data_IF_347216784125
#
_entry.id   IF_347216784125
#
_cell.length_a   1.000
_cell.length_b   1.000
_cell.length_c   1.000
_cell.angle_alpha   90.00
_cell.angle_beta   90.00
_cell.angle_gamma   90.00
#
_symmetry.space_group_name_H-M   'P 1'
#
loop_
_entity.id
_entity.type
_entity.pdbx_description
1 polymer ?
#
# COMPACT_ATOMS: atom_id res chain seq x y z
N UNK A 1 15.66 20.27 19.91
CA UNK A 1 16.73 18.88 20.07
C UNK A 1 15.66 18.47 18.84
N UNK A 2 16.45 17.71 17.56
CA UNK A 2 16.77 17.60 16.40
C UNK A 2 15.81 15.99 16.15
N UNK A 3 15.08 15.72 15.30
CA UNK A 3 14.71 14.65 14.82
C UNK A 3 15.06 14.53 13.07
N UNK A 4 16.68 14.37 13.42
CA UNK A 4 17.02 13.71 12.10
C UNK A 4 16.67 12.48 11.63
N UNK A 5 16.35 11.51 12.75
CA UNK A 5 16.10 10.07 12.43
C UNK A 5 15.50 9.27 11.29
N UNK A 6 14.81 10.32 11.20
CA UNK A 6 13.69 9.06 10.24
C UNK A 6 14.17 8.64 8.67
N UNK A 7 15.08 10.07 8.06
CA UNK A 7 16.18 9.45 7.16
C UNK A 7 16.85 8.90 7.35
N UNK A 8 17.56 8.45 8.99
CA UNK A 8 18.60 8.09 8.71
C UNK A 8 18.62 6.55 8.99
N UNK A 9 17.68 5.78 9.46
CA UNK A 9 16.81 4.56 9.65
C UNK A 9 17.45 3.49 7.90
N UNK A 10 17.08 4.28 6.74
CA UNK A 10 17.15 3.61 5.66
C UNK A 10 18.77 4.55 4.47
N UNK A 11 18.85 5.90 5.02
CA UNK A 11 19.66 6.38 4.18
C UNK A 11 21.66 5.58 4.90
N UNK A 12 21.44 4.94 5.47
CA UNK A 12 23.04 4.47 5.60
C UNK A 12 23.66 3.38 4.23
N UNK A 13 22.51 3.56 3.37
CA UNK A 13 23.09 3.03 1.89
C UNK A 13 23.17 4.18 0.92
N UNK A 14 22.75 5.43 0.69
CA UNK A 14 23.00 6.75 -0.40
C UNK A 14 23.07 7.78 -0.18
N UNK A 15 24.03 8.69 -0.42
CA UNK A 15 24.47 9.52 -1.40
C UNK A 15 23.35 10.55 -1.03
N UNK A 16 23.51 12.03 -0.62
CA UNK A 16 23.12 13.16 -0.66
C UNK A 16 22.65 13.19 -1.88
N UNK A 17 21.47 14.23 -2.31
CA UNK A 17 21.19 15.41 -3.25
C UNK A 17 19.77 16.00 -3.53
N UNK A 18 19.61 17.28 -3.23
CA UNK A 18 19.30 18.30 -3.44
C UNK A 18 17.54 18.68 -3.92
N UNK A 19 17.47 19.85 -3.93
CA UNK A 19 16.19 20.65 -4.22
C UNK A 19 16.34 20.96 -6.08
N UNK A 20 15.41 21.19 -6.24
CA UNK A 20 14.85 21.69 -7.70
C UNK A 20 13.59 20.75 -8.60
N UNK A 21 12.29 21.04 -8.22
CA UNK A 21 11.67 21.04 -9.40
C UNK A 21 10.92 22.46 -10.31
N UNK A 22 11.74 22.03 -11.67
CA UNK A 22 11.00 22.78 -12.36
C UNK A 22 9.15 22.75 -13.06
N UNK A 23 8.43 23.37 -13.33
CA UNK A 23 7.48 23.81 -13.40
C UNK A 23 6.61 23.46 -14.23
N UNK A 24 6.94 22.44 -15.17
CA UNK A 24 6.40 22.22 -16.56
C UNK A 24 6.58 20.52 -17.15
N UNK A 25 5.61 19.70 -16.49
CA UNK A 25 5.22 18.82 -17.40
C UNK A 25 3.65 18.19 -16.90
N UNK A 26 2.78 18.13 -17.89
CA UNK A 26 1.99 17.39 -17.82
C UNK A 26 1.90 16.98 -19.45
N UNK A 27 1.55 15.76 -19.87
CA UNK A 27 1.41 14.90 -21.16
C UNK A 27 0.18 15.42 -21.44
N UNK A 28 0.03 15.24 -23.05
CA UNK A 28 -1.36 15.52 -23.74
C UNK A 28 -2.33 14.67 -23.40
N UNK A 29 -3.75 14.86 -23.25
CA UNK A 29 -4.73 13.58 -23.45
C UNK A 29 -5.16 13.36 -24.87
N UNK A 30 -4.52 12.15 -25.94
CA UNK A 30 -5.35 12.11 -26.29
C UNK A 30 -6.39 10.78 -26.54
N UNK A 31 -7.74 11.86 -26.97
CA UNK A 31 -8.58 10.76 -27.39
C UNK A 31 -8.72 9.78 -28.38
N UNK A 32 -9.38 8.70 -27.80
CA UNK A 32 -9.27 7.70 -28.72
C UNK A 32 -10.69 6.90 -28.45
N UNK A 33 -12.07 7.22 -29.23
CA UNK A 33 -13.17 6.16 -29.56
C UNK A 33 -13.23 4.92 -30.50
N UNK A 34 -13.57 4.04 -30.00
CA UNK A 34 -13.49 3.03 -31.05
C UNK A 34 -14.28 1.35 -30.34
N UNK A 35 -15.89 1.38 -30.32
CA UNK A 35 -16.20 0.53 -29.62
C UNK A 35 -16.19 -0.88 -30.12
N UNK A 36 -16.64 -1.83 -29.57
CA UNK A 36 -17.27 -3.57 -30.20
C UNK A 36 -17.89 -4.04 -28.96
N UNK A 37 -19.34 -4.07 -29.06
CA UNK A 37 -20.19 -4.65 -27.91
C UNK A 37 -19.86 -6.29 -28.45
N UNK A 38 -19.58 -6.80 -27.55
CA UNK A 38 -19.11 -8.51 -27.23
C UNK A 38 -20.51 -8.62 -26.46
N UNK A 39 -22.23 -8.91 -26.49
CA UNK A 39 -22.55 -9.15 -25.50
C UNK A 39 -22.37 -10.16 -23.98
N UNK A 40 -22.26 -9.65 -23.29
CA UNK A 40 -22.11 -10.82 -21.72
C UNK A 40 -23.32 -10.11 -20.96
N UNK A 41 -24.17 -10.76 -20.95
CA UNK A 41 -25.34 -10.16 -19.87
C UNK A 41 -25.06 -9.57 -18.37
N UNK A 42 -24.90 -8.53 -18.44
CA UNK A 42 -24.99 -8.12 -16.96
C UNK A 42 -25.67 -8.31 -16.02
N UNK A 43 -25.74 -9.46 -15.15
CA UNK A 43 -26.35 -9.59 -14.12
C UNK A 43 -26.45 -8.00 -13.21
N UNK A 44 -26.70 -7.52 -13.13
CA UNK A 44 -26.88 -5.86 -12.25
C UNK A 44 -27.03 -6.44 -10.89
N UNK A 45 -26.55 -7.70 -10.06
CA UNK A 45 -26.87 -8.07 -8.43
C UNK A 45 -25.86 -8.98 -8.66
N UNK A 46 -24.75 -9.29 -9.46
CA UNK A 46 -23.69 -10.08 -9.29
C UNK A 46 -23.17 -9.34 -8.10
N UNK A 47 -22.81 -10.26 -6.37
CA UNK A 47 -21.44 -10.34 -6.03
C UNK A 47 -20.16 -10.46 -6.70
N UNK A 48 -18.89 -10.16 -6.66
CA UNK A 48 -17.85 -10.68 -6.95
C UNK A 48 -17.79 -12.67 -7.16
N UNK A 49 -18.78 -12.93 -6.02
CA UNK A 49 -18.55 -14.64 -6.90
C UNK A 49 -19.56 -15.27 -7.54
N UNK A 50 -19.86 -14.50 -8.43
CA UNK A 50 -21.27 -15.17 -9.39
C UNK A 50 -20.31 -15.85 -10.76
N UNK A 51 -19.01 -15.48 -10.76
CA UNK A 51 -18.33 -16.13 -11.64
C UNK A 51 -17.31 -17.38 -11.33
N UNK A 52 -18.06 -18.55 -10.89
CA UNK A 52 -17.56 -19.75 -10.54
C UNK A 52 -16.90 -20.30 -11.87
N UNK A 53 -15.98 -20.01 -12.62
CA UNK A 53 -15.68 -20.64 -13.91
C UNK A 53 -14.48 -21.49 -13.02
N UNK A 54 -14.90 -23.15 -13.71
CA UNK A 54 -14.07 -24.44 -13.20
C UNK A 54 -12.71 -24.11 -13.78
N UNK A 55 -11.51 -23.55 -12.50
CA UNK A 55 -10.07 -23.00 -12.76
C UNK A 55 -9.63 -22.05 -12.46
N UNK A 56 -11.03 -20.92 -12.27
CA UNK A 56 -10.43 -19.71 -11.36
C UNK A 56 -10.62 -19.78 -10.27
N UNK A 57 -9.55 -19.37 -9.37
CA UNK A 57 -9.35 -19.35 -7.96
C UNK A 57 -9.52 -17.71 -7.73
N UNK A 58 -10.71 -17.15 -7.31
CA UNK A 58 -10.68 -15.74 -6.79
C UNK A 58 -10.70 -15.62 -4.99
N UNK A 59 -10.39 -14.22 -4.96
CA UNK A 59 -10.04 -13.85 -3.64
C UNK A 59 -11.91 -14.10 -3.09
N UNK A 60 -12.05 -14.53 -2.22
CA UNK A 60 -12.99 -14.67 -1.24
C UNK A 60 -13.60 -13.47 -0.39
N UNK A 61 -14.80 -12.95 -0.10
CA UNK A 61 -14.96 -12.04 0.48
C UNK A 61 -14.57 -11.93 1.70
N UNK A 62 -14.54 -12.78 2.46
CA UNK A 62 -13.50 -13.08 4.18
C UNK A 62 -12.04 -13.09 3.99
N UNK A 63 -11.38 -13.19 2.83
CA UNK A 63 -10.02 -13.17 2.54
C UNK A 63 -9.90 -11.52 2.36
N UNK A 64 -10.71 -11.11 1.70
CA UNK A 64 -10.65 -9.43 1.63
C UNK A 64 -10.46 -8.42 2.70
N UNK A 65 -11.44 -8.92 4.07
CA UNK A 65 -11.61 -8.61 4.76
C UNK A 65 -10.14 -9.22 6.06
N UNK A 66 -9.15 -10.15 5.74
CA UNK A 66 -8.65 -10.96 6.11
C UNK A 66 -7.42 -9.59 5.85
N UNK A 67 -7.12 -9.99 4.86
CA UNK A 67 -6.12 -8.74 4.27
C UNK A 67 -5.91 -6.95 4.56
N UNK A 68 -6.60 -7.05 4.43
CA UNK A 68 -7.34 -5.33 5.24
C UNK A 68 -7.23 -5.22 6.67
N UNK A 69 -7.69 -5.93 7.21
CA UNK A 69 -7.42 -6.02 8.84
C UNK A 69 -5.94 -6.46 9.40
N UNK A 70 -4.80 -7.79 8.76
CA UNK A 70 -3.73 -7.85 8.76
C UNK A 70 -2.90 -6.73 8.56
N UNK A 71 -3.47 -6.07 7.17
CA UNK A 71 -2.38 -4.98 6.75
C UNK A 71 -2.70 -3.64 7.68
N UNK A 72 -3.26 -3.45 8.03
CA UNK A 72 -4.16 -2.49 9.19
C UNK A 72 -3.20 -2.64 10.47
N UNK A 73 -3.33 -4.14 10.90
CA UNK A 73 -1.99 -4.28 12.04
C UNK A 73 -0.70 -3.95 11.78
N UNK A 74 -0.34 -4.51 10.45
CA UNK A 74 1.16 -4.08 10.28
C UNK A 74 1.00 -2.73 10.31
N UNK A 75 0.44 -1.90 9.56
CA UNK A 75 0.91 -0.27 10.13
C UNK A 75 0.36 0.61 11.52
N UNK A 76 -0.22 -0.36 12.13
CA UNK A 76 -0.98 0.40 13.64
C UNK A 76 0.38 -0.26 14.45
N UNK A 77 0.94 -1.22 14.15
CA UNK A 77 2.03 -2.34 15.54
C UNK A 77 2.87 -2.47 14.27
N UNK A 78 4.11 -1.74 14.03
CA UNK A 78 4.83 -2.17 13.26
C UNK A 78 5.98 -2.76 14.46
N UNK A 79 6.64 -3.63 14.35
CA UNK A 79 7.80 -4.57 15.90
C UNK A 79 6.38 -5.19 16.73
N UNK A 80 5.66 -4.62 16.55
CA UNK A 80 4.58 -5.58 17.42
C UNK A 80 4.59 -7.19 17.68
N UNK A 81 4.07 -7.61 18.87
CA UNK A 81 4.33 -8.74 19.18
C UNK A 81 3.52 -9.69 18.58
N UNK A 82 2.55 -9.72 17.14
CA UNK A 82 1.99 -10.31 16.38
C UNK A 82 2.37 -9.80 15.15
N UNK A 83 3.41 -8.89 14.88
CA UNK A 83 3.70 -8.88 13.79
C UNK A 83 4.38 -9.12 12.92
N UNK A 84 5.13 -9.99 13.30
CA UNK A 84 6.14 -11.21 12.39
C UNK A 84 4.85 -12.26 11.78
N UNK A 85 4.29 -13.00 12.52
CA UNK A 85 2.84 -14.19 12.92
C UNK A 85 2.28 -13.53 11.44
N UNK A 86 1.92 -11.78 12.01
CA UNK A 86 0.54 -11.48 10.77
C UNK A 86 1.33 -11.12 9.02
N UNK A 87 2.22 -10.66 9.48
CA UNK A 87 3.26 -10.84 7.96
C UNK A 87 3.48 -11.85 7.14
N UNK A 88 3.74 -13.24 7.85
CA UNK A 88 3.88 -14.22 7.13
C UNK A 88 2.61 -15.11 7.25
N UNK A 89 1.50 -14.52 7.72
CA UNK A 89 0.03 -15.15 7.53
C UNK A 89 -0.44 -14.31 6.15
N UNK A 90 -0.13 -13.30 5.82
CA UNK A 90 -0.58 -12.38 4.87
C UNK A 90 0.38 -12.23 3.75
N UNK A 91 0.85 -12.08 3.77
CA UNK A 91 2.32 -11.49 2.55
C UNK A 91 3.15 -13.14 2.31
N UNK A 92 3.18 -12.60 0.75
CA UNK A 92 3.78 -14.23 0.17
C UNK A 92 5.16 -14.25 0.32
N UNK A 93 5.23 -15.50 0.51
CA UNK A 93 6.93 -15.73 1.03
C UNK A 93 7.79 -15.65 -0.15
N UNK A 94 7.43 -15.44 -0.76
CA UNK A 94 8.14 -15.51 -2.26
C UNK A 94 8.00 -14.40 -3.37
N UNK A 95 8.36 -13.31 -3.90
CA UNK A 95 7.97 -12.03 -4.87
C UNK A 95 6.96 -11.34 -4.17
N UNK A 96 7.25 -11.31 -2.56
CA UNK A 96 6.26 -10.33 -1.91
C UNK A 96 7.11 -8.80 -2.44
N UNK A 97 6.38 -7.82 -2.61
CA UNK A 97 7.43 -6.29 -2.82
C UNK A 97 6.29 -5.36 -2.47
N UNK A 98 6.28 -4.19 -1.69
CA UNK A 98 6.13 -2.92 -1.54
C UNK A 98 6.53 -1.76 -2.92
N UNK A 99 5.39 -1.52 -3.53
CA UNK A 99 5.68 0.09 -4.34
C UNK A 99 4.93 1.19 -3.57
N UNK A 100 6.32 2.17 -3.51
CA UNK A 100 5.46 3.21 -2.53
C UNK A 100 6.32 4.19 -3.46
N UNK A 101 5.84 5.28 -4.22
CA UNK A 101 6.88 6.56 -4.38
C UNK A 101 6.60 7.51 -3.39
N UNK A 102 5.67 7.57 -1.99
CA UNK A 102 5.26 8.27 -1.01
C UNK A 102 6.53 7.97 -0.08
N UNK A 103 6.55 6.63 0.06
CA UNK A 103 7.73 5.68 1.04
C UNK A 103 9.09 6.33 0.98
N UNK A 104 9.31 6.55 -0.64
CA UNK A 104 10.58 6.45 -1.41
C UNK A 104 10.72 8.07 -0.87
N UNK A 105 9.94 8.88 -1.41
CA UNK A 105 10.44 10.14 -1.17
C UNK A 105 10.59 10.71 0.11
N UNK A 106 9.78 10.28 1.36
CA UNK A 106 10.15 10.24 2.84
C UNK A 106 11.45 9.73 3.37
N UNK A 107 11.75 8.76 2.59
CA UNK A 107 13.15 8.36 2.69
C UNK A 107 14.23 9.01 2.41
N UNK A 108 13.79 9.96 1.21
CA UNK A 108 14.77 10.04 0.13
C UNK A 108 15.49 10.03 -0.73
N UNK A 109 15.10 8.34 -0.63
CA UNK A 109 15.56 7.35 -2.20
C UNK A 109 14.71 7.61 -3.47
N UNK A 110 15.45 6.78 -4.65
CA UNK A 110 15.43 7.15 -6.06
C UNK A 110 13.77 6.82 -6.09
N UNK A 111 13.43 7.61 -7.09
CA UNK A 111 11.32 6.71 -7.39
C UNK A 111 11.76 5.82 -8.38
N UNK A 112 10.64 4.82 -8.60
CA UNK A 112 10.56 4.33 -9.62
C UNK A 112 10.81 2.96 -9.03
N UNK A 113 11.46 2.73 -7.90
CA UNK A 113 12.00 1.14 -7.53
C UNK A 113 11.27 0.65 -6.21
N UNK A 114 11.20 -0.36 -5.76
CA UNK A 114 10.22 -1.11 -4.19
C UNK A 114 11.17 -0.17 -3.16
N UNK A 115 9.72 0.23 -2.61
CA UNK A 115 10.17 0.58 -1.21
C UNK A 115 10.65 -0.51 -0.38
N UNK A 116 10.36 -1.72 -0.37
CA UNK A 116 10.41 -2.75 0.20
C UNK A 116 10.55 -3.86 -1.15
N UNK A 117 11.68 -4.63 -1.21
CA UNK A 117 12.09 -5.53 -2.30
C UNK A 117 11.59 -7.04 -2.34
N UNK A 118 11.14 -7.11 -0.81
CA UNK A 118 11.02 -8.37 0.02
C UNK A 118 10.51 -9.11 1.00
N UNK A 119 9.49 -9.82 1.65
CA UNK A 119 8.71 -9.82 2.82
C UNK A 119 10.18 -9.69 4.07
N UNK A 120 10.93 -10.58 3.91
CA UNK A 120 12.24 -10.31 4.84
C UNK A 120 12.73 -8.80 5.07
N UNK A 121 12.66 -8.26 4.23
CA UNK A 121 13.26 -6.56 3.99
C UNK A 121 12.19 -5.83 4.38
N UNK A 122 10.88 -6.22 4.40
CA UNK A 122 9.78 -5.75 4.84
C UNK A 122 9.69 -5.34 6.55
N UNK A 123 9.58 -6.82 6.94
CA UNK A 123 9.85 -7.11 8.08
C UNK A 123 10.89 -6.55 9.09
N UNK A 124 12.13 -7.15 8.25
CA UNK A 124 13.50 -6.26 9.18
C UNK A 124 13.50 -5.39 9.06
N UNK A 125 12.72 -3.92 8.59
CA UNK A 125 12.35 -2.51 8.28
C UNK A 125 11.82 -1.86 9.35
N UNK A 126 10.37 -2.42 9.26
CA UNK A 126 9.30 -2.32 10.08
C UNK A 126 9.57 -1.44 11.75
N UNK A 127 10.46 -1.58 12.26
CA UNK A 127 10.23 -1.69 13.81
C UNK A 127 10.93 -0.06 13.66
N UNK A 128 11.35 0.50 12.57
CA UNK A 128 11.99 2.19 12.12
C UNK A 128 10.95 2.75 12.03
N UNK A 129 10.08 2.50 11.44
CA UNK A 129 8.95 3.38 10.51
C UNK A 129 8.04 3.66 11.94
N UNK A 130 7.32 4.66 11.77
CA UNK A 130 6.47 5.28 12.46
C UNK A 130 4.89 4.87 12.62
N UNK A 131 4.43 4.19 13.68
CA UNK A 131 3.25 3.53 13.97
C UNK A 131 2.12 4.36 13.04
N UNK A 132 0.69 3.96 12.53
CA UNK A 132 -0.19 4.74 12.09
C UNK A 132 -1.09 4.96 13.07
N UNK A 133 -0.99 4.99 14.49
CA UNK A 133 -1.59 4.76 15.76
C UNK A 133 -3.28 4.39 15.94
N UNK A 134 -3.90 4.95 14.55
CA UNK A 134 -5.38 4.59 14.16
C UNK A 134 -5.63 4.71 12.82
N UNK A 135 -5.97 3.42 12.05
CA UNK A 135 -6.52 3.15 10.66
C UNK A 135 -7.71 2.87 10.46
N UNK A 136 -8.68 4.06 9.94
CA UNK A 136 -9.79 3.80 9.26
C UNK A 136 -9.98 3.54 8.42
N UNK A 137 -10.88 2.39 8.10
CA UNK A 137 -11.37 1.41 6.53
C UNK A 137 -12.14 2.75 5.96
N UNK A 138 -11.95 3.46 5.04
CA UNK A 138 -12.88 4.50 4.64
C UNK A 138 -14.04 3.39 3.39
N UNK A 139 -13.21 2.70 2.24
CA UNK A 139 -13.41 1.89 1.32
C UNK A 139 -12.55 0.95 1.20
N UNK A 140 -12.97 -0.49 0.02
CA UNK A 140 -12.68 -1.39 0.42
C UNK A 140 -13.49 -1.92 -1.33
N UNK A 141 -12.64 -2.21 -2.36
CA UNK A 141 -12.96 -2.58 -3.82
C UNK A 141 -12.15 -3.86 -3.82
N UNK A 142 -13.08 -4.98 -4.35
CA UNK A 142 -12.24 -6.06 -4.35
C UNK A 142 -12.82 -6.78 -5.99
N UNK A 143 -11.68 -7.47 -6.78
CA UNK A 143 -11.88 -8.31 -8.06
C UNK A 143 -11.45 -9.56 -7.63
N UNK A 144 -10.96 -10.23 -8.48
CA UNK A 144 -10.55 -11.97 -8.40
C UNK A 144 -9.14 -12.04 -7.95
N UNK A 145 -8.20 -11.20 -8.08
CA UNK A 145 -7.16 -11.30 -7.76
C UNK A 145 -6.56 -9.93 -7.24
N UNK A 146 -7.31 -8.80 -6.89
CA UNK A 146 -6.90 -7.35 -6.83
C UNK A 146 -7.72 -6.94 -5.51
N UNK A 147 -7.08 -6.15 -5.05
CA UNK A 147 -8.03 -5.58 -3.46
C UNK A 147 -7.52 -4.11 -3.72
N UNK A 148 -8.50 -3.18 -3.80
CA UNK A 148 -8.03 -1.58 -3.18
C UNK A 148 -8.71 -1.03 -2.23
N UNK A 149 -7.91 -0.33 -1.42
CA UNK A 149 -8.52 -0.19 -0.05
C UNK A 149 -8.20 1.44 0.54
N UNK A 150 -9.14 2.21 0.89
CA UNK A 150 -8.66 3.78 1.12
C UNK A 150 -9.37 3.61 2.53
N UNK A 151 -8.23 4.40 3.06
CA UNK A 151 -7.96 4.61 4.84
C UNK A 151 -7.35 5.94 4.87
N UNK A 152 -7.94 6.10 6.36
CA UNK A 152 -7.49 7.52 7.10
C UNK A 152 -6.92 7.11 7.83
N UNK A 153 -5.68 7.44 8.59
CA UNK A 153 -4.98 7.73 10.03
C UNK A 153 -4.89 8.53 10.28
N UNK A 154 -5.11 8.80 12.11
CA UNK A 154 -5.49 9.76 12.89
C UNK A 154 -3.81 9.25 14.00
N UNK A 155 -3.88 10.54 15.30
CA UNK A 155 -3.18 9.97 16.43
C UNK A 155 -1.65 9.58 16.11
N UNK A 156 -0.73 10.36 14.45
CA UNK A 156 0.46 10.26 13.90
C UNK A 156 0.88 11.75 14.86
N UNK A 157 2.41 11.47 15.41
CA UNK A 157 2.68 12.76 15.83
C UNK A 157 2.11 13.23 16.94
N UNK A 158 2.36 15.20 15.89
CA UNK A 158 1.42 16.17 16.45
C UNK A 158 -0.18 15.79 16.36
N UNK A 159 -0.75 14.74 15.62
CA UNK A 159 -2.23 14.64 15.34
C UNK A 159 -2.93 16.05 14.99
N UNK A 160 -2.36 16.97 13.93
CA UNK A 160 -2.61 18.31 13.58
C UNK A 160 -3.50 17.96 12.09
N UNK A 161 -3.33 16.74 11.39
CA UNK A 161 -4.13 16.74 10.17
C UNK A 161 -3.86 14.97 9.87
N UNK A 162 -5.19 14.71 9.93
CA UNK A 162 -5.74 13.53 9.12
C UNK A 162 -4.66 12.85 8.28
N UNK A 163 -3.94 11.90 7.48
CA UNK A 163 -3.39 10.81 6.63
C UNK A 163 -3.93 10.15 5.90
N UNK A 164 -4.56 10.75 4.63
CA UNK A 164 -5.47 9.67 3.76
C UNK A 164 -4.52 9.26 2.72
N UNK A 165 -4.58 7.81 2.53
CA UNK A 165 -4.78 6.95 1.94
C UNK A 165 -4.96 6.02 0.70
N UNK A 166 -4.39 5.52 -0.15
CA UNK A 166 -5.46 4.17 -1.10
C UNK A 166 -3.67 3.02 -0.77
N UNK A 167 -4.13 2.12 -0.64
CA UNK A 167 -3.28 0.86 -0.83
C UNK A 167 -3.90 -0.53 -2.08
N UNK A 168 -3.49 -0.58 -3.05
CA UNK A 168 -3.91 -1.83 -4.04
C UNK A 168 -2.89 -3.22 -3.12
N UNK A 169 -3.64 -4.17 -3.62
CA UNK A 169 -3.04 -5.53 -3.19
C UNK A 169 -3.04 -6.33 -4.61
N UNK A 170 -2.27 -6.81 -5.05
CA UNK A 170 -2.18 -7.64 -5.50
C UNK A 170 -1.89 -8.94 -4.93
N UNK A 171 -3.51 -10.57 -5.59
CA UNK A 171 -2.90 -10.77 -4.76
C UNK A 171 -2.60 -12.61 -5.10
N UNK A 172 -1.98 -13.06 -5.02
CA UNK A 172 -1.64 -14.56 -5.06
C UNK A 172 -2.77 -15.53 -4.76
N UNK A 173 -3.49 -16.09 -5.83
CA UNK A 173 -4.60 -16.96 -5.13
C UNK A 173 -4.68 -18.16 -5.60
N UNK A 174 -3.80 -18.58 -5.44
CA UNK A 174 -2.99 -20.16 -5.21
C UNK A 174 -2.97 -20.46 -3.64
N UNK A 175 -1.58 -19.24 -3.31
CA UNK A 175 -1.46 -19.50 -1.98
C UNK A 175 -2.63 -18.55 -0.89
N UNK A 176 -3.03 -17.70 -1.47
CA UNK A 176 -4.02 -16.58 -0.76
C UNK A 176 -3.41 -16.32 0.42
N UNK A 177 -2.26 -15.23 -0.61
CA UNK A 177 -1.37 -13.78 0.02
C UNK A 177 -0.84 -12.70 -0.33
N UNK A 178 -0.60 -11.79 0.04
CA UNK A 178 -0.21 -10.50 -1.01
C UNK A 178 0.69 -10.83 -1.21
N UNK A 179 0.85 -10.91 -2.59
CA UNK A 179 2.53 -10.60 -3.75
C UNK A 179 3.06 -9.21 -4.11
N UNK A 180 1.75 -8.45 -4.24
CA UNK A 180 2.34 -7.11 -4.39
C UNK A 180 1.31 -6.07 -3.46
N UNK A 181 2.22 -5.07 -3.18
CA UNK A 181 1.66 -3.72 -2.59
C UNK A 181 1.65 -2.54 -3.37
N UNK A 182 0.84 -1.48 -3.59
CA UNK A 182 0.89 -0.49 -3.88
C UNK A 182 0.43 0.54 -3.08
N UNK A 183 1.38 1.05 -1.99
CA UNK A 183 1.06 1.75 -0.65
C UNK A 183 1.21 3.58 -1.45
N UNK A 184 0.37 4.53 -1.53
CA UNK A 184 0.22 5.46 -1.53
C UNK A 184 -0.52 6.54 -0.43
N UNK A 185 0.03 7.49 -0.03
CA UNK A 185 -0.61 8.39 0.91
C UNK A 185 -0.26 9.57 0.62
N UNK A 186 -0.95 10.57 1.35
CA UNK A 186 -0.65 12.15 1.81
C UNK A 186 0.64 12.31 2.56
N UNK A 187 1.84 12.42 1.95
CA UNK A 187 3.19 12.63 2.37
C UNK A 187 3.24 14.32 3.22
N UNK A 188 2.32 15.30 2.49
CA UNK A 188 2.60 16.34 2.79
C UNK A 188 1.93 16.12 4.56
N UNK A 189 0.83 16.15 4.90
CA UNK A 189 0.06 15.64 5.77
C UNK A 189 0.96 15.01 7.08
N UNK A 190 1.82 13.76 6.51
CA UNK A 190 2.58 12.80 7.30
C UNK A 190 3.75 14.15 8.41
N UNK A 191 4.13 14.17 7.07
CA UNK A 191 5.49 15.53 7.85
C UNK A 191 4.84 15.90 8.58
N UNK A 192 3.94 17.15 7.81
CA UNK A 192 3.44 18.35 8.96
C UNK A 192 3.45 17.24 10.48
N UNK A 193 2.35 16.50 10.60
CA UNK A 193 1.85 15.42 11.86
C UNK A 193 3.54 14.91 12.51
N UNK A 194 4.53 14.85 11.64
CA UNK A 194 5.98 14.40 12.33
C UNK A 194 7.20 15.33 12.82
N UNK A 195 6.39 16.89 12.78
CA UNK A 195 6.99 18.05 12.40
C UNK A 195 8.41 18.49 11.90
N UNK A 196 7.88 17.74 10.79
CA UNK A 196 9.04 18.11 9.80
C UNK A 196 8.72 19.38 8.43
#
# INVERSE_FOLDING_TARGET
>A
MHFSHFAVALATLAGTAWADFPSSWGPPIGGGSGGSSGGLGANTNGTCNDLNFPGLNCVAPADVDRFVSGYTYLLEFPGGPDFNSTAEDILAANNFTVQSDSIRTLSGLPLGEPAYPSRDVYIATQFVTPALPTVTTIDTFASCNKIAWRWTATGIGSNALPVNGIITFDIDTDNNQIQTVYSEFNTAAFETDLGE
#
